data_IF_760915196947
#
_entry.id   IF_760915196947
#
_cell.length_a   1.000
_cell.length_b   1.000
_cell.length_c   1.000
_cell.angle_alpha   90.00
_cell.angle_beta   90.00
_cell.angle_gamma   90.00
#
_symmetry.space_group_name_H-M   'P 1'
#
loop_
_entity.id
_entity.type
_entity.pdbx_description
1 polymer ?
#
# COMPACT_ATOMS: atom_id res chain seq x y z
N UNK A 1 27.65 -30.84 -41.38
CA UNK A 1 26.94 -30.30 -41.60
C UNK A 1 27.14 -29.15 -40.49
N UNK A 2 27.97 -27.75 -40.59
CA UNK A 2 28.38 -26.66 -40.19
C UNK A 2 27.27 -25.52 -39.61
N UNK A 3 26.89 -25.53 -38.51
CA UNK A 3 25.73 -24.53 -37.74
C UNK A 3 26.66 -23.71 -37.40
N UNK A 4 26.08 -22.28 -38.49
CA UNK A 4 26.68 -21.07 -37.92
C UNK A 4 25.51 -20.07 -36.81
N UNK A 5 25.93 -19.96 -35.69
CA UNK A 5 25.10 -19.60 -34.57
C UNK A 5 25.34 -17.79 -35.11
N UNK A 6 24.50 -16.99 -35.34
CA UNK A 6 24.94 -15.71 -35.14
C UNK A 6 24.20 -14.95 -34.21
N UNK A 7 24.82 -14.30 -33.49
CA UNK A 7 24.51 -13.80 -32.33
C UNK A 7 24.59 -12.50 -32.50
N UNK A 8 23.43 -11.82 -32.90
CA UNK A 8 22.81 -10.53 -33.32
C UNK A 8 23.27 -9.96 -31.49
N UNK A 9 24.29 -9.29 -30.99
CA UNK A 9 24.06 -8.52 -29.89
C UNK A 9 23.87 -6.85 -30.10
N UNK A 10 22.27 -7.02 -29.62
CA UNK A 10 21.98 -5.42 -30.06
C UNK A 10 22.67 -4.40 -29.20
N UNK A 11 23.74 -3.67 -29.22
CA UNK A 11 24.31 -2.72 -28.35
C UNK A 11 23.18 -2.04 -28.47
N UNK A 12 22.35 -1.74 -26.77
CA UNK A 12 21.82 -0.94 -26.38
C UNK A 12 22.55 0.34 -26.43
N UNK A 13 22.34 1.44 -27.64
CA UNK A 13 22.46 2.40 -27.26
C UNK A 13 21.53 3.40 -26.80
N UNK A 14 22.49 3.75 -25.51
CA UNK A 14 21.82 5.39 -24.28
C UNK A 14 21.79 6.33 -25.19
N UNK A 15 20.57 6.95 -25.89
CA UNK A 15 19.99 7.66 -26.49
C UNK A 15 20.44 8.98 -25.70
N UNK A 16 21.30 9.94 -26.17
CA UNK A 16 21.65 10.95 -25.30
C UNK A 16 21.22 12.02 -26.21
N UNK A 17 20.01 12.81 -25.65
CA UNK A 17 19.94 14.18 -26.26
C UNK A 17 21.12 15.08 -26.23
N UNK A 18 21.63 15.93 -27.03
CA UNK A 18 22.63 17.15 -26.53
C UNK A 18 21.78 18.27 -27.57
N UNK A 19 22.24 19.43 -26.23
CA UNK A 19 21.43 20.95 -26.65
C UNK A 19 22.48 21.70 -26.56
N UNK A 20 22.45 22.87 -27.45
CA UNK A 20 23.70 23.87 -26.91
C UNK A 20 22.95 25.19 -26.63
N UNK A 21 23.70 25.65 -25.69
CA UNK A 21 23.20 27.44 -25.16
C UNK A 21 24.24 27.88 -25.69
N UNK A 22 24.13 29.13 -25.89
CA UNK A 22 25.14 30.06 -26.08
C UNK A 22 24.72 31.55 -25.43
N UNK A 23 25.58 32.27 -24.73
CA UNK A 23 25.75 33.69 -23.93
C UNK A 23 25.22 34.82 -24.79
N UNK A 24 24.56 35.87 -24.08
CA UNK A 24 24.57 37.13 -25.30
C UNK A 24 25.22 37.93 -24.62
N UNK A 25 25.44 38.90 -25.09
CA UNK A 25 27.32 39.45 -25.42
C UNK A 25 26.87 40.98 -24.53
N UNK A 26 24.95 41.18 -24.26
CA UNK A 26 24.78 42.14 -23.45
C UNK A 26 24.60 41.98 -22.12
N UNK A 27 25.14 40.54 -21.73
CA UNK A 27 24.91 40.05 -20.37
C UNK A 27 26.25 39.53 -19.79
N UNK A 28 27.26 40.16 -20.41
CA UNK A 28 28.66 40.04 -20.21
C UNK A 28 29.07 41.51 -19.25
N UNK A 29 29.35 40.88 -17.95
CA UNK A 29 29.82 41.99 -17.06
C UNK A 29 31.89 41.73 -17.14
N UNK A 30 32.33 42.69 -16.69
CA UNK A 30 33.85 42.71 -16.69
C UNK A 30 33.87 43.05 -15.48
N UNK A 31 34.71 42.58 -14.48
CA UNK A 31 35.03 42.65 -13.05
C UNK A 31 36.45 43.61 -13.10
N UNK A 32 36.67 43.45 -11.99
CA UNK A 32 37.86 44.80 -11.57
C UNK A 32 39.24 44.24 -11.76
N UNK A 33 38.73 42.87 -12.22
CA UNK A 33 40.40 42.48 -12.08
C UNK A 33 40.56 41.82 -13.48
N UNK A 34 39.53 42.32 -15.02
CA UNK A 34 39.39 41.76 -16.05
C UNK A 34 39.18 40.67 -16.69
N UNK A 35 38.20 40.06 -15.55
CA UNK A 35 37.59 38.52 -16.28
C UNK A 35 35.99 38.70 -16.71
N UNK A 36 36.24 38.32 -17.23
CA UNK A 36 34.40 38.24 -17.87
C UNK A 36 33.70 37.41 -17.45
N UNK A 37 32.54 37.93 -16.69
CA UNK A 37 31.38 36.73 -16.47
C UNK A 37 29.85 36.73 -17.26
N UNK A 38 29.81 36.17 -17.84
CA UNK A 38 28.62 36.20 -18.75
C UNK A 38 27.60 35.08 -18.24
N UNK A 39 26.01 36.16 -17.87
CA UNK A 39 24.93 35.99 -17.44
C UNK A 39 24.27 34.96 -18.42
N UNK A 40 23.64 33.64 -18.39
CA UNK A 40 22.92 32.75 -18.86
C UNK A 40 21.41 32.76 -18.41
N UNK A 41 20.79 33.33 -18.93
CA UNK A 41 19.35 33.66 -18.59
C UNK A 41 18.63 32.51 -19.79
N UNK A 42 18.31 31.67 -20.13
CA UNK A 42 17.34 30.90 -21.13
C UNK A 42 16.26 30.11 -20.55
N UNK A 43 15.28 29.78 -20.77
CA UNK A 43 14.41 29.02 -20.52
C UNK A 43 14.38 27.57 -21.44
N UNK A 44 14.51 26.51 -21.01
CA UNK A 44 14.52 25.10 -21.53
C UNK A 44 13.71 24.34 -21.05
N UNK A 45 12.99 23.74 -22.30
CA UNK A 45 11.85 22.79 -21.64
C UNK A 45 12.52 20.88 -22.84
N UNK A 46 12.42 20.52 -21.67
CA UNK A 46 13.36 19.38 -21.53
C UNK A 46 12.55 18.05 -21.18
N UNK A 47 12.59 17.19 -22.08
CA UNK A 47 11.57 15.44 -22.29
C UNK A 47 12.13 14.77 -21.87
N UNK A 48 12.22 13.73 -20.29
CA UNK A 48 12.73 13.13 -20.17
C UNK A 48 11.69 11.81 -20.22
N UNK A 49 12.01 10.39 -21.40
CA UNK A 49 11.70 9.35 -21.21
C UNK A 49 12.59 8.47 -20.55
N UNK A 50 11.93 6.90 -20.64
CA UNK A 50 12.66 5.67 -20.55
C UNK A 50 13.60 5.33 -20.93
N UNK A 51 13.71 5.55 -22.11
CA UNK A 51 14.93 5.73 -22.76
C UNK A 51 16.12 6.48 -23.40
N UNK A 52 15.47 8.23 -22.73
CA UNK A 52 16.25 8.84 -22.98
C UNK A 52 16.52 9.70 -21.61
N UNK A 53 17.55 9.29 -20.93
CA UNK A 53 17.30 9.26 -19.09
C UNK A 53 18.22 10.43 -19.22
N UNK A 54 19.31 10.33 -20.55
CA UNK A 54 20.37 12.20 -20.42
C UNK A 54 20.29 12.76 -20.90
N UNK A 55 19.91 13.97 -20.83
CA UNK A 55 20.09 15.37 -21.11
C UNK A 55 21.29 15.90 -21.41
N UNK A 56 22.79 16.29 -22.36
CA UNK A 56 23.83 17.05 -22.01
C UNK A 56 23.49 18.11 -22.52
N UNK A 57 24.00 19.54 -21.92
CA UNK A 57 23.72 20.76 -22.47
C UNK A 57 24.86 21.43 -22.99
N UNK A 58 25.56 21.99 -23.71
CA UNK A 58 26.70 22.26 -23.92
C UNK A 58 26.74 24.05 -24.11
N UNK A 59 27.33 24.06 -23.03
CA UNK A 59 27.36 25.93 -22.76
C UNK A 59 28.75 26.56 -23.15
N UNK A 60 28.41 27.40 -24.10
CA UNK A 60 29.08 28.06 -25.02
C UNK A 60 29.23 29.87 -24.78
N UNK A 61 30.06 30.33 -24.66
CA UNK A 61 30.01 31.93 -24.96
C UNK A 61 29.75 32.72 -25.93
N UNK A 62 29.66 34.17 -25.90
CA UNK A 62 28.76 34.72 -26.86
C UNK A 62 29.56 34.52 -28.12
N UNK A 63 31.10 33.97 -28.38
CA UNK A 63 31.51 33.54 -29.86
C UNK A 63 31.85 31.84 -30.27
N UNK A 64 30.78 31.38 -29.35
CA UNK A 64 30.49 29.89 -29.29
C UNK A 64 31.57 29.21 -29.09
N UNK A 65 32.43 29.31 -28.54
CA UNK A 65 33.43 28.81 -27.51
C UNK A 65 32.70 27.93 -26.43
N UNK A 66 33.19 26.61 -26.03
CA UNK A 66 32.73 25.75 -25.11
C UNK A 66 33.53 26.16 -23.92
N UNK A 67 32.27 26.76 -23.10
CA UNK A 67 32.64 26.85 -21.78
C UNK A 67 32.85 25.83 -20.95
N UNK A 68 31.54 24.64 -20.69
CA UNK A 68 31.51 24.01 -20.08
C UNK A 68 30.56 22.67 -20.46
N UNK A 69 29.74 21.76 -20.13
CA UNK A 69 28.33 21.40 -19.70
C UNK A 69 27.65 21.02 -18.89
N UNK A 70 26.39 20.58 -18.98
CA UNK A 70 25.42 20.20 -17.90
C UNK A 70 25.21 19.20 -18.64
N UNK A 71 24.72 18.12 -17.24
CA UNK A 71 24.21 16.93 -18.02
C UNK A 71 22.66 16.70 -16.56
N UNK A 72 21.68 16.28 -17.51
CA UNK A 72 20.46 16.17 -16.11
C UNK A 72 20.30 14.84 -16.40
N UNK A 73 20.08 13.87 -15.67
CA UNK A 73 20.12 12.33 -15.39
C UNK A 73 18.73 11.98 -14.72
N UNK A 74 18.09 11.39 -15.66
CA UNK A 74 16.71 11.00 -14.75
C UNK A 74 17.17 9.84 -13.70
N UNK A 75 17.37 9.88 -12.16
CA UNK A 75 17.57 8.99 -11.44
C UNK A 75 16.93 8.00 -11.22
N UNK A 76 15.53 8.51 -10.68
CA UNK A 76 14.32 7.46 -9.90
C UNK A 76 13.14 8.24 -9.94
N UNK A 77 11.74 7.84 -10.04
CA UNK A 77 10.49 7.98 -10.22
C UNK A 77 10.14 7.70 -8.30
N UNK A 78 9.56 7.90 -7.42
CA UNK A 78 8.51 7.34 -6.39
C UNK A 78 7.03 7.85 -6.23
N UNK A 79 6.50 6.68 -5.38
CA UNK A 79 5.21 6.56 -5.18
C UNK A 79 4.83 5.98 -3.93
N UNK A 80 3.70 6.83 -3.26
CA UNK A 80 3.31 6.57 -1.91
C UNK A 80 2.20 6.57 -1.58
N UNK A 81 1.89 5.84 -0.76
CA UNK A 81 0.62 5.15 0.13
C UNK A 81 0.30 5.23 1.42
N UNK A 82 -0.95 4.84 1.84
CA UNK A 82 -1.09 5.16 3.16
C UNK A 82 -3.33 3.84 3.58
N UNK A 83 -3.24 3.42 5.11
CA UNK A 83 -2.98 2.34 5.25
C UNK A 83 -3.82 1.72 6.80
N UNK A 84 -4.62 0.26 6.42
CA UNK A 84 -4.57 -0.14 7.71
C UNK A 84 -5.94 -1.69 8.10
N UNK A 85 -5.28 -2.74 9.57
CA UNK A 85 -6.15 -4.13 8.81
C UNK A 85 -5.91 -4.67 10.66
N UNK A 86 -6.70 -5.92 11.14
CA UNK A 86 -6.53 -7.30 11.94
C UNK A 86 -7.79 -8.11 12.19
N UNK A 87 -7.67 -8.96 13.27
CA UNK A 87 -8.25 -10.20 13.33
C UNK A 87 -8.90 -11.59 15.21
N UNK A 88 -9.74 -11.98 14.90
CA UNK A 88 -10.56 -12.87 15.85
C UNK A 88 -10.05 -14.02 16.23
N UNK A 89 -10.65 -14.70 17.64
CA UNK A 89 -10.84 -16.22 18.67
C UNK A 89 -11.52 -16.07 19.66
N UNK A 90 -12.89 -17.22 20.07
CA UNK A 90 -13.25 -17.46 21.13
C UNK A 90 -14.43 -17.73 21.15
N UNK A 91 -14.95 -19.02 21.19
CA UNK A 91 -16.35 -19.26 21.64
C UNK A 91 -16.82 -19.71 22.84
N UNK A 92 -17.89 -19.26 23.22
CA UNK A 92 -19.41 -19.59 24.33
C UNK A 92 -20.80 -19.47 23.87
N UNK A 93 -21.04 -20.63 24.75
CA UNK A 93 -22.83 -21.26 24.09
C UNK A 93 -23.54 -21.22 25.61
N UNK A 94 -24.89 -21.36 25.70
CA UNK A 94 -25.75 -21.21 26.49
C UNK A 94 -27.00 -21.74 25.84
N UNK A 95 -27.43 -22.92 26.21
CA UNK A 95 -28.63 -23.89 26.24
C UNK A 95 -29.47 -23.14 26.99
N UNK A 96 -31.07 -23.29 26.74
CA UNK A 96 -32.19 -22.67 27.62
C UNK A 96 -33.30 -23.49 27.14
N UNK A 97 -34.48 -23.88 27.37
CA UNK A 97 -35.62 -24.91 27.65
C UNK A 97 -36.97 -23.71 26.96
N UNK A 98 -37.66 -24.27 26.09
CA UNK A 98 -38.49 -23.37 25.65
C UNK A 98 -39.54 -21.90 27.09
N UNK A 99 -39.60 -21.29 27.35
CA UNK A 99 -39.67 -20.55 28.02
C UNK A 99 -39.53 -20.13 29.42
N UNK A 100 -37.75 -20.58 29.51
CA UNK A 100 -36.62 -20.49 30.30
C UNK A 100 -35.65 -19.12 29.66
N UNK A 101 -35.29 -18.31 30.87
CA UNK A 101 -34.53 -17.33 30.60
C UNK A 101 -34.56 -16.62 29.25
N UNK A 102 -33.85 -16.60 28.67
CA UNK A 102 -34.02 -15.48 27.25
C UNK A 102 -34.80 -16.42 26.18
N UNK A 103 -34.98 -17.85 26.55
CA UNK A 103 -35.87 -18.07 25.72
C UNK A 103 -37.18 -18.09 25.31
N UNK A 104 -37.75 -16.81 24.88
CA UNK A 104 -39.36 -17.11 24.96
C UNK A 104 -39.42 -16.92 23.44
N UNK A 105 -41.36 -16.78 23.38
CA UNK A 105 -41.09 -16.86 21.76
C UNK A 105 -40.29 -16.44 20.38
N UNK A 106 -40.44 -17.40 19.41
CA UNK A 106 -39.75 -16.72 18.35
C UNK A 106 -38.02 -16.14 18.79
N UNK A 107 -37.58 -16.46 20.06
CA UNK A 107 -36.36 -15.36 20.23
C UNK A 107 -35.19 -15.55 19.15
N UNK A 108 -35.18 -16.97 18.92
CA UNK A 108 -34.04 -17.41 17.73
C UNK A 108 -34.06 -17.16 17.08
N UNK A 109 -35.78 -16.57 16.20
CA UNK A 109 -35.71 -15.65 14.74
C UNK A 109 -36.07 -14.22 14.76
N UNK A 110 -36.01 -13.96 16.24
CA UNK A 110 -35.62 -12.32 16.13
C UNK A 110 -34.76 -11.28 16.93
N UNK A 111 -33.86 -12.56 16.98
CA UNK A 111 -32.01 -12.30 17.73
C UNK A 111 -31.75 -11.33 16.97
N UNK A 112 -31.73 -10.23 17.53
CA UNK A 112 -30.40 -9.41 16.48
C UNK A 112 -28.99 -9.85 16.88
N UNK A 113 -28.55 -9.78 15.68
CA UNK A 113 -26.86 -9.53 15.71
C UNK A 113 -26.31 -8.66 16.79
N UNK A 114 -25.56 -9.34 17.49
CA UNK A 114 -24.56 -9.03 18.61
C UNK A 114 -25.27 -8.20 19.78
N UNK A 115 -26.86 -8.91 19.57
CA UNK A 115 -27.68 -8.51 20.98
C UNK A 115 -27.27 -9.01 21.98
N UNK A 116 -26.80 -8.46 23.36
CA UNK A 116 -26.22 -8.97 24.54
C UNK A 116 -27.85 -9.83 25.18
N UNK A 117 -27.49 -10.74 25.76
CA UNK A 117 -28.12 -12.47 25.89
C UNK A 117 -27.30 -12.42 26.99
N UNK A 118 -28.34 -12.60 28.37
CA UNK A 118 -27.97 -13.14 29.66
C UNK A 118 -27.25 -14.29 29.97
N UNK A 119 -27.53 -15.08 29.44
CA UNK A 119 -26.65 -16.69 29.08
C UNK A 119 -25.30 -16.47 28.68
N UNK A 120 -24.86 -15.73 28.28
CA UNK A 120 -23.85 -15.17 27.29
C UNK A 120 -22.51 -14.19 28.26
N UNK A 121 -23.10 -13.77 29.16
CA UNK A 121 -22.45 -12.96 29.74
C UNK A 121 -20.85 -13.50 30.44
N UNK A 122 -20.51 -13.58 30.03
CA UNK A 122 -19.35 -14.46 30.72
C UNK A 122 -17.85 -13.31 30.40
N UNK A 123 -17.69 -12.41 29.21
CA UNK A 123 -16.78 -11.74 28.91
C UNK A 123 -17.29 -10.08 29.45
N UNK A 124 -16.04 -9.84 30.05
CA UNK A 124 -16.18 -8.05 30.09
C UNK A 124 -15.04 -7.23 29.19
N UNK A 125 -14.47 -7.70 28.21
CA UNK A 125 -13.21 -7.26 27.56
C UNK A 125 -14.76 -7.30 26.39
N UNK A 126 -13.86 -5.59 25.80
CA UNK A 126 -15.09 -4.94 24.65
C UNK A 126 -14.20 -5.67 23.22
N UNK A 127 -14.16 -6.61 23.12
CA UNK A 127 -14.05 -7.73 21.59
C UNK A 127 -15.40 -7.60 20.76
N UNK A 128 -15.17 -7.44 19.41
CA UNK A 128 -16.01 -7.98 18.36
C UNK A 128 -16.83 -8.95 19.02
N UNK A 129 -17.87 -9.21 18.76
CA UNK A 129 -18.33 -10.44 19.42
C UNK A 129 -19.81 -10.37 18.02
N UNK A 130 -20.26 -11.64 17.84
CA UNK A 130 -21.19 -12.16 17.17
C UNK A 130 -22.09 -12.81 17.87
N UNK A 131 -23.39 -12.79 18.24
CA UNK A 131 -24.49 -13.68 18.81
C UNK A 131 -25.83 -13.67 17.83
N UNK A 132 -25.68 -15.29 18.25
CA UNK A 132 -26.76 -15.78 16.93
C UNK A 132 -27.30 -17.49 17.95
N UNK A 133 -28.68 -17.37 17.43
CA UNK A 133 -29.29 -18.82 17.88
C UNK A 133 -29.98 -19.86 16.85
N UNK A 134 -29.67 -21.44 17.18
CA UNK A 134 -30.62 -21.75 16.61
C UNK A 134 -31.49 -22.71 17.39
N UNK A 135 -32.47 -23.04 16.90
CA UNK A 135 -33.36 -24.00 17.38
C UNK A 135 -32.89 -25.13 17.44
N UNK A 136 -33.23 -26.24 18.41
CA UNK A 136 -32.64 -27.32 19.03
C UNK A 136 -34.09 -28.33 19.54
N UNK A 137 -34.33 -29.46 19.47
CA UNK A 137 -34.95 -30.38 20.13
C UNK A 137 -35.39 -30.04 21.83
N UNK A 138 -36.66 -29.52 21.88
CA UNK A 138 -37.10 -29.99 23.07
C UNK A 138 -37.91 -30.85 23.76
N UNK A 139 -38.46 -31.17 24.59
CA UNK A 139 -39.31 -31.91 25.21
C UNK A 139 -38.51 -32.98 26.37
N UNK A 140 -38.91 -33.72 27.08
CA UNK A 140 -38.79 -34.57 28.05
C UNK A 140 -37.42 -35.26 27.85
N UNK A 141 -37.23 -36.11 26.69
CA UNK A 141 -36.11 -36.64 26.40
C UNK A 141 -34.78 -36.11 26.81
N UNK A 142 -35.15 -34.30 25.66
CA UNK A 142 -34.19 -33.80 26.11
C UNK A 142 -34.25 -32.53 27.60
N UNK A 143 -35.04 -33.12 28.43
CA UNK A 143 -35.07 -32.16 29.58
C UNK A 143 -35.98 -31.35 30.02
N UNK A 144 -36.87 -30.86 28.87
CA UNK A 144 -37.62 -29.55 28.76
C UNK A 144 -39.10 -29.86 28.98
N UNK A 145 -39.67 -29.48 29.98
CA UNK A 145 -41.29 -29.45 30.01
C UNK A 145 -41.56 -29.21 28.77
N UNK A 146 -41.82 -28.46 28.03
CA UNK A 146 -42.57 -28.24 26.87
C UNK A 146 -41.74 -29.06 25.71
N UNK A 147 -42.32 -29.93 24.66
CA UNK A 147 -41.95 -30.02 23.59
C UNK A 147 -42.21 -29.27 22.28
N UNK A 148 -42.05 -28.39 22.40
CA UNK A 148 -41.43 -26.69 21.73
C UNK A 148 -40.07 -26.83 21.81
N UNK A 149 -39.72 -26.21 20.46
CA UNK A 149 -37.95 -26.17 20.11
C UNK A 149 -37.52 -25.28 21.21
N UNK A 150 -36.04 -26.27 21.57
CA UNK A 150 -35.72 -25.13 22.71
C UNK A 150 -34.21 -23.98 22.02
N UNK A 151 -33.74 -23.05 22.47
CA UNK A 151 -32.91 -22.04 22.35
C UNK A 151 -31.44 -22.65 22.34
N UNK A 152 -30.60 -23.08 21.58
CA UNK A 152 -29.31 -22.97 21.54
C UNK A 152 -28.61 -21.51 21.23
N UNK A 153 -28.87 -20.42 22.04
CA UNK A 153 -27.72 -19.31 22.09
C UNK A 153 -26.09 -19.56 22.26
N UNK A 154 -25.57 -18.46 21.35
CA UNK A 154 -23.95 -18.82 21.09
C UNK A 154 -23.54 -17.32 20.69
N UNK A 155 -22.53 -17.35 20.86
CA UNK A 155 -21.35 -16.25 21.08
C UNK A 155 -20.23 -16.92 20.98
N UNK A 156 -19.67 -16.12 19.16
CA UNK A 156 -18.21 -16.28 19.02
C UNK A 156 -17.62 -14.84 19.14
N UNK A 157 -16.37 -14.48 19.50
CA UNK A 157 -15.93 -13.65 19.77
C UNK A 157 -13.90 -13.64 19.28
N UNK A 158 -13.65 -12.05 19.16
CA UNK A 158 -12.54 -11.95 18.25
C UNK A 158 -11.81 -11.28 19.31
N UNK A 159 -10.69 -12.80 19.72
CA UNK A 159 -9.68 -12.26 20.53
C UNK A 159 -8.38 -11.84 19.87
N UNK A 160 -6.93 -10.81 20.00
CA UNK A 160 -6.18 -10.74 19.27
C UNK A 160 -5.23 -12.09 20.34
N UNK A 161 -4.02 -12.66 19.62
CA UNK A 161 -3.07 -13.47 20.12
C UNK A 161 -1.86 -12.43 21.04
N UNK A 162 -1.38 -12.84 21.83
CA UNK A 162 -0.03 -11.87 22.64
C UNK A 162 1.06 -11.71 20.83
N UNK A 163 1.16 -12.09 20.30
CA UNK A 163 2.20 -12.00 18.85
C UNK A 163 1.74 -11.24 17.92
N UNK A 164 0.49 -10.56 18.13
CA UNK A 164 0.02 -10.27 16.55
C UNK A 164 0.40 -9.10 16.43
N UNK A 165 1.06 -8.83 14.84
CA UNK A 165 1.54 -7.35 14.45
C UNK A 165 0.21 -6.77 14.03
N UNK A 166 0.26 -5.49 13.82
CA UNK A 166 -1.03 -5.08 13.02
C UNK A 166 -0.73 -5.11 11.70
N UNK A 167 -1.35 -5.88 10.69
CA UNK A 167 -1.23 -5.72 9.11
C UNK A 167 -2.06 -4.50 8.60
N UNK A 168 -1.75 -3.74 7.33
CA UNK A 168 -2.15 -3.17 6.79
C UNK A 168 -2.41 -2.88 5.47
N UNK A 169 -3.46 -2.90 5.44
CA UNK A 169 -3.87 -3.16 3.64
C UNK A 169 -4.70 -2.07 3.33
N UNK A 170 -4.29 -1.47 1.74
CA UNK A 170 -4.43 -0.32 1.23
C UNK A 170 -4.25 -0.42 -0.53
N UNK A 171 -5.20 0.61 -0.84
CA UNK A 171 -5.00 0.59 -2.50
C UNK A 171 -4.51 2.21 -2.46
N UNK A 172 -4.05 2.45 -3.45
CA UNK A 172 -3.29 3.90 -3.66
C UNK A 172 -4.56 4.07 -4.84
N UNK A 173 -5.61 5.36 -4.53
CA UNK A 173 -6.25 6.29 -5.50
C UNK A 173 -5.55 7.04 -6.54
N UNK A 174 -4.53 7.07 -5.83
CA UNK A 174 -3.51 8.30 -6.67
C UNK A 174 -2.34 8.08 -6.10
N UNK A 175 -0.95 8.39 -7.12
CA UNK A 175 0.08 8.15 -7.23
C UNK A 175 0.68 9.37 -7.13
N UNK A 176 1.25 10.22 -5.80
CA UNK A 176 2.40 11.41 -6.14
C UNK A 176 3.16 11.18 -6.59
N UNK A 177 3.93 11.46 -7.52
CA UNK A 177 4.85 11.32 -8.54
C UNK A 177 6.12 12.59 -8.00
N UNK A 178 7.15 11.95 -7.82
CA UNK A 178 8.26 12.40 -7.71
C UNK A 178 9.82 12.00 -8.42
N UNK A 179 10.12 13.18 -8.99
CA UNK A 179 11.22 12.53 -10.03
C UNK A 179 12.61 13.12 -9.34
N UNK A 180 13.78 12.29 -9.09
CA UNK A 180 14.71 12.61 -8.70
C UNK A 180 15.75 12.62 -9.67
N UNK A 181 16.33 14.17 -9.85
CA UNK A 181 17.22 14.54 -10.72
C UNK A 181 18.55 14.67 -10.58
N UNK A 182 19.41 13.76 -11.08
CA UNK A 182 20.94 13.98 -10.69
C UNK A 182 21.54 15.08 -12.17
N UNK A 183 21.98 16.20 -11.40
CA UNK A 183 22.37 17.30 -12.12
C UNK A 183 24.40 17.38 -12.05
N UNK A 184 25.13 17.38 -12.78
CA UNK A 184 26.41 17.55 -13.55
C UNK A 184 26.77 18.63 -13.92
N UNK A 185 27.34 19.30 -13.54
CA UNK A 185 28.04 20.52 -14.22
C UNK A 185 28.99 20.40 -14.43
N UNK A 186 29.69 20.36 -15.62
CA UNK A 186 31.35 20.44 -16.20
C UNK A 186 31.74 21.44 -16.56
N UNK A 187 32.76 22.42 -15.77
CA UNK A 187 33.63 23.71 -16.57
C UNK A 187 34.87 23.37 -16.35
N UNK A 188 35.80 23.63 -16.89
CA UNK A 188 37.32 23.49 -17.13
C UNK A 188 37.78 23.72 -15.53
N UNK A 189 37.33 24.71 -14.86
CA UNK A 189 37.90 23.92 -13.28
C UNK A 189 37.45 23.35 -12.63
N UNK A 190 35.90 22.94 -12.56
CA UNK A 190 35.20 22.50 -11.57
C UNK A 190 34.02 21.38 -11.97
N UNK A 191 34.24 20.30 -11.38
CA UNK A 191 32.58 19.86 -11.58
C UNK A 191 31.66 19.30 -10.02
N UNK A 192 30.56 19.81 -10.34
CA UNK A 192 29.91 19.94 -9.36
C UNK A 192 28.35 18.44 -9.70
N UNK A 193 27.87 18.04 -8.69
CA UNK A 193 27.19 17.25 -8.69
C UNK A 193 25.78 17.36 -7.62
N UNK A 194 24.63 17.15 -7.92
CA UNK A 194 23.75 17.32 -7.22
C UNK A 194 22.91 16.44 -8.01
N UNK A 195 21.88 16.61 -6.42
CA UNK A 195 20.44 15.26 -6.58
C UNK A 195 18.95 16.28 -6.41
N UNK A 196 18.13 16.50 -7.11
CA UNK A 196 17.09 17.40 -6.98
C UNK A 196 15.80 16.44 -7.12
N UNK A 197 15.11 16.76 -6.10
CA UNK A 197 13.61 15.83 -6.60
C UNK A 197 12.98 16.85 -7.01
N UNK A 198 12.08 16.30 -7.79
CA UNK A 198 10.90 17.61 -8.62
C UNK A 198 9.45 16.78 -8.13
N UNK A 199 8.43 17.53 -8.20
CA UNK A 199 7.14 17.28 -7.78
C UNK A 199 6.86 18.51 -9.23
N UNK A 200 5.75 17.45 -9.99
CA UNK A 200 4.71 18.75 -10.72
C UNK A 200 3.92 19.79 -9.84
N UNK A 201 4.62 20.50 -10.65
CA UNK A 201 4.06 21.70 -10.27
C UNK A 201 4.35 22.82 -9.40
N UNK A 202 5.65 22.11 -8.99
CA UNK A 202 6.37 23.30 -7.74
C UNK A 202 8.06 23.39 -8.38
N UNK A 203 8.41 24.09 -7.68
CA UNK A 203 9.71 25.04 -8.45
C UNK A 203 10.61 24.77 -7.36
N UNK A 204 11.94 23.79 -7.66
CA UNK A 204 13.15 23.50 -7.10
C UNK A 204 13.81 24.29 -7.58
N UNK A 205 14.64 24.80 -6.14
CA UNK A 205 15.89 25.52 -6.79
C UNK A 205 17.15 24.92 -6.27
N UNK A 206 18.03 25.08 -7.21
CA UNK A 206 19.53 24.64 -6.90
C UNK A 206 20.79 25.54 -7.57
N UNK A 207 21.39 26.13 -7.07
CA UNK A 207 22.32 27.36 -7.64
C UNK A 207 21.55 28.10 -7.63
N UNK A 208 21.82 28.80 -8.85
CA UNK A 208 21.03 29.48 -10.17
C UNK A 208 19.97 28.76 -10.87
N UNK A 209 19.50 27.64 -10.95
CA UNK A 209 19.25 26.92 -11.86
C UNK A 209 17.87 26.71 -11.01
N UNK A 210 17.07 27.57 -11.66
CA UNK A 210 15.06 26.97 -11.34
C UNK A 210 14.69 25.98 -12.13
N UNK A 211 14.31 24.88 -11.50
CA UNK A 211 13.68 23.50 -11.68
C UNK A 211 12.04 23.18 -11.36
N UNK A 212 11.30 23.21 -12.78
CA UNK A 212 10.38 23.26 -12.06
C UNK A 212 9.22 22.04 -13.34
N UNK A 213 8.74 20.58 -12.70
CA UNK A 213 8.21 19.62 -13.64
C UNK A 213 6.99 20.23 -13.41
N UNK A 214 7.14 20.31 -15.03
CA UNK A 214 5.65 20.39 -15.65
C UNK A 214 4.73 19.80 -15.42
N UNK A 215 5.06 19.22 -16.17
CA UNK A 215 3.94 17.53 -16.03
C UNK A 215 4.56 16.21 -15.92
N UNK A 216 4.19 15.42 -15.54
CA UNK A 216 4.89 13.76 -15.18
C UNK A 216 3.51 12.89 -15.82
N UNK A 217 3.91 12.11 -16.53
CA UNK A 217 3.18 11.17 -16.60
C UNK A 217 3.64 9.21 -16.48
N UNK A 218 3.36 8.06 -15.58
CA UNK A 218 3.70 6.70 -15.26
C UNK A 218 2.82 6.29 -16.58
N UNK A 219 3.66 5.59 -17.54
CA UNK A 219 2.83 4.30 -17.95
C UNK A 219 1.73 3.59 -16.97
N UNK A 220 0.64 3.06 -17.73
CA UNK A 220 -0.29 2.66 -16.84
C UNK A 220 0.43 0.60 -16.46
N UNK A 221 0.94 1.11 -15.12
CA UNK A 221 1.88 -0.06 -14.63
C UNK A 221 0.13 -0.82 -13.74
N UNK A 222 0.36 -2.30 -14.09
CA UNK A 222 -0.87 -3.10 -13.99
C UNK A 222 -0.28 -3.03 -11.67
N UNK A 223 0.69 -3.12 -11.42
CA UNK A 223 1.05 -2.91 -10.24
C UNK A 223 0.32 -1.58 -9.38
N UNK A 224 0.04 -0.39 -10.32
CA UNK A 224 -0.59 0.76 -9.45
C UNK A 224 -2.30 0.56 -9.01
N UNK A 225 -2.70 -0.44 -10.08
CA UNK A 225 -4.25 -0.64 -9.40
C UNK A 225 -4.35 -2.25 -8.45
N UNK A 226 -2.97 -2.84 -8.14
CA UNK A 226 -3.38 -3.60 -7.00
C UNK A 226 -3.66 -3.20 -5.30
N UNK A 227 -3.61 -4.06 -4.84
CA UNK A 227 -3.66 -3.99 -2.86
C UNK A 227 -2.69 -4.47 -2.85
N UNK A 228 -2.33 -3.78 -1.52
CA UNK A 228 -1.22 -3.98 -1.02
C UNK A 228 -1.24 -4.11 0.59
N UNK A 229 0.04 -5.16 0.94
CA UNK A 229 -0.17 -5.93 2.67
C UNK A 229 1.11 -4.56 3.05
N UNK A 230 0.84 -4.39 4.11
CA UNK A 230 1.94 -4.19 5.23
C UNK A 230 2.02 -4.16 6.82
N UNK A 231 3.01 -4.86 7.46
CA UNK A 231 3.47 -4.67 8.87
C UNK A 231 4.18 -3.81 9.49
N UNK A 232 4.14 -2.62 8.90
CA UNK A 232 4.82 -1.42 9.05
C UNK A 232 6.43 -1.34 8.26
N UNK A 233 6.53 -2.57 8.81
CA UNK A 233 8.57 -2.86 8.03
C UNK A 233 8.62 -3.02 6.54
N UNK A 234 7.64 -3.89 6.04
CA UNK A 234 7.91 -4.95 4.93
C UNK A 234 6.35 -4.18 4.25
N UNK A 235 6.24 -4.19 2.95
CA UNK A 235 4.90 -3.92 1.96
C UNK A 235 5.35 -5.20 0.87
N UNK A 236 4.20 -5.68 0.63
CA UNK A 236 4.06 -6.65 -0.51
C UNK A 236 2.51 -6.57 -1.35
N UNK A 237 2.58 -6.84 -2.38
CA UNK A 237 1.15 -7.20 -3.40
C UNK A 237 0.47 -8.22 -2.44
N UNK A 238 -0.98 -8.24 -2.21
CA UNK A 238 -2.14 -8.99 -1.91
C UNK A 238 -2.30 -9.57 -3.20
N UNK A 239 -2.41 -10.90 -3.14
CA UNK A 239 -2.91 -11.71 -4.03
C UNK A 239 -4.57 -11.79 -4.03
N UNK A 240 -5.22 -11.78 -5.09
CA UNK A 240 -6.33 -11.42 -5.15
C UNK A 240 -7.24 -12.93 -4.31
N UNK A 241 -7.09 -13.65 -4.67
CA UNK A 241 -7.47 -14.82 -3.53
C UNK A 241 -7.23 -15.02 -1.88
N UNK A 242 -6.76 -14.17 -1.18
CA UNK A 242 -6.43 -13.92 -0.32
C UNK A 242 -7.37 -12.63 0.36
N UNK A 243 -8.14 -11.58 -1.02
CA UNK A 243 -8.74 -10.38 -0.57
C UNK A 243 -9.79 -11.26 0.12
N UNK A 244 -10.87 -12.07 -0.23
CA UNK A 244 -12.04 -12.31 0.47
C UNK A 244 -11.55 -12.54 2.26
N UNK A 245 -10.44 -13.16 2.41
CA UNK A 245 -10.19 -13.27 4.25
C UNK A 245 -9.89 -11.57 4.43
N UNK A 246 -9.38 -10.88 4.13
CA UNK A 246 -9.31 -9.67 4.78
C UNK A 246 -10.97 -8.70 4.85
N UNK A 247 -11.68 -9.40 3.95
CA UNK A 247 -13.32 -8.54 4.21
C UNK A 247 -14.07 -8.91 5.33
N UNK A 248 -13.66 -10.02 5.99
CA UNK A 248 -13.71 -10.89 6.73
C UNK A 248 -13.21 -9.76 8.30
N UNK A 249 -12.55 -8.68 8.33
CA UNK A 249 -12.14 -7.94 9.28
C UNK A 249 -11.81 -6.46 9.07
N UNK A 250 -12.96 -5.50 9.29
CA UNK A 250 -12.22 -4.35 9.35
C UNK A 250 -12.17 -3.37 10.30
N UNK A 251 -11.24 -3.18 10.79
CA UNK A 251 -10.77 -1.98 11.90
C UNK A 251 -10.69 -0.94 11.62
N UNK A 252 -11.30 0.16 11.82
CA UNK A 252 -11.82 1.71 11.63
C UNK A 252 -10.24 2.30 11.10
N UNK A 253 -9.52 1.93 12.32
CA UNK A 253 -7.94 2.93 12.54
C UNK A 253 -6.97 1.63 13.07
N UNK A 254 -5.73 2.10 12.83
CA UNK A 254 -4.31 1.61 13.87
C UNK A 254 -4.93 1.47 14.99
N UNK A 255 -5.22 2.19 15.76
CA UNK A 255 -5.68 1.90 17.54
C UNK A 255 -6.80 1.30 17.92
N UNK A 256 -7.94 1.40 17.24
CA UNK A 256 -8.93 0.34 17.13
C UNK A 256 -8.23 -1.49 16.69
N UNK A 257 -7.20 -1.46 15.73
CA UNK A 257 -6.92 -2.85 15.42
C UNK A 257 -5.73 -3.12 16.50
N UNK A 258 -5.15 -2.14 17.01
CA UNK A 258 -4.26 -2.81 18.52
C UNK A 258 -5.09 -3.00 19.45
N UNK A 259 -5.74 -2.23 20.08
CA UNK A 259 -7.09 -2.71 21.19
C UNK A 259 -8.16 -3.66 20.94
N UNK A 260 -7.95 -3.76 19.67
CA UNK A 260 -8.85 -4.10 18.82
C UNK A 260 -10.65 -4.46 19.31
N UNK A 261 -10.86 -3.58 19.75
CA UNK A 261 -12.38 -2.89 20.49
C UNK A 261 -13.55 -2.43 19.48
N UNK A 262 -13.28 -1.78 18.66
CA UNK A 262 -14.14 -1.36 17.46
C UNK A 262 -14.04 -1.68 15.85
N UNK A 263 -13.35 -3.13 15.89
CA UNK A 263 -13.36 -3.81 14.85
C UNK A 263 -14.27 -4.31 14.52
N UNK A 264 -14.89 -4.51 13.08
CA UNK A 264 -15.91 -5.21 12.50
C UNK A 264 -15.41 -6.84 12.17
N UNK A 265 -16.40 -7.54 12.47
CA UNK A 265 -16.09 -9.10 12.06
C UNK A 265 -17.37 -9.28 11.28
N UNK A 266 -17.04 -10.02 9.92
CA UNK A 266 -17.94 -11.02 9.05
C UNK A 266 -18.39 -11.60 9.66
N UNK A 267 -20.36 -11.81 9.61
CA UNK A 267 -21.21 -12.44 10.35
C UNK A 267 -20.92 -13.92 10.05
N UNK A 268 -20.41 -14.62 8.81
CA UNK A 268 -20.49 -15.66 8.01
C UNK A 268 -19.14 -16.00 8.50
N UNK A 269 -18.28 -15.51 8.44
CA UNK A 269 -16.62 -16.23 9.30
C UNK A 269 -17.07 -17.28 9.65
N UNK A 270 -17.47 -17.91 10.61
CA UNK A 270 -17.51 -18.81 11.20
C UNK A 270 -18.92 -19.89 10.93
N UNK A 271 -18.62 -21.40 10.31
CA UNK A 271 -19.94 -21.89 10.51
C UNK A 271 -19.95 -22.53 11.63
N UNK A 272 -21.17 -22.70 12.01
CA UNK A 272 -21.62 -22.97 13.63
C UNK A 272 -22.68 -24.22 13.14
N UNK A 273 -22.51 -25.33 13.70
CA UNK A 273 -23.83 -26.44 14.01
C UNK A 273 -23.81 -26.60 15.51
N UNK A 274 -25.56 -27.11 15.81
CA UNK A 274 -26.07 -27.72 17.02
C UNK A 274 -24.75 -28.99 16.80
N UNK A 275 -24.59 -29.31 17.96
CA UNK A 275 -23.91 -31.06 18.17
C UNK A 275 -25.14 -31.16 19.63
N UNK A 276 -26.18 -31.82 19.95
CA UNK A 276 -27.52 -31.82 20.90
C UNK A 276 -27.81 -30.65 21.50
N UNK A 277 -26.87 -30.36 22.67
CA UNK A 277 -27.02 -28.83 23.37
C UNK A 277 -26.07 -28.50 23.67
N UNK A 278 -25.26 -28.54 22.84
CA UNK A 278 -23.59 -27.86 22.58
C UNK A 278 -23.63 -27.16 21.24
N UNK A 279 -23.21 -26.32 20.62
CA UNK A 279 -22.34 -25.67 19.39
C UNK A 279 -20.84 -26.36 19.32
N UNK A 280 -20.64 -26.47 17.61
CA UNK A 280 -19.45 -26.84 17.01
C UNK A 280 -19.07 -25.57 16.16
N UNK A 281 -18.26 -24.93 16.19
CA UNK A 281 -18.22 -23.91 15.15
C UNK A 281 -16.99 -24.15 14.71
N UNK A 282 -16.06 -23.72 12.74
CA UNK A 282 -15.67 -23.62 12.35
C UNK A 282 -15.26 -22.57 11.92
N UNK A 283 -14.36 -21.92 12.04
CA UNK A 283 -13.83 -20.74 11.42
C UNK A 283 -12.83 -20.52 10.59
N UNK A 284 -13.35 -19.40 9.42
CA UNK A 284 -11.59 -19.46 8.80
C UNK A 284 -10.52 -18.90 8.92
N UNK A 285 -9.86 -19.27 9.62
CA UNK A 285 -8.39 -18.16 10.35
C UNK A 285 -7.53 -17.90 9.49
N UNK A 286 -6.80 -16.44 10.21
CA UNK A 286 -5.78 -15.92 9.15
C UNK A 286 -4.43 -16.19 9.25
N UNK A 287 -4.27 -17.59 9.73
CA UNK A 287 -2.86 -17.87 10.30
C UNK A 287 -2.11 -17.72 9.06
N UNK A 288 -2.79 -18.34 7.90
CA UNK A 288 -2.13 -18.68 6.65
C UNK A 288 -1.36 -17.12 5.82
N UNK A 289 -1.77 -16.08 6.14
CA UNK A 289 -1.30 -14.83 5.74
C UNK A 289 0.15 -14.68 5.98
N UNK A 290 0.59 -15.06 7.54
CA UNK A 290 1.98 -14.90 8.07
C UNK A 290 2.95 -15.71 7.41
N UNK A 291 2.46 -16.71 7.35
CA UNK A 291 2.82 -18.08 6.73
C UNK A 291 3.36 -18.12 5.04
N UNK A 292 2.61 -17.20 4.67
CA UNK A 292 2.70 -17.14 3.42
C UNK A 292 3.45 -16.23 2.92
N UNK A 293 4.87 -16.77 2.02
CA UNK A 293 5.91 -16.21 1.33
C UNK A 293 5.76 -14.36 0.89
N UNK A 294 5.03 -13.86 1.20
CA UNK A 294 5.12 -12.41 0.89
C UNK A 294 6.25 -11.77 -0.29
N UNK A 295 6.01 -12.05 -1.35
CA UNK A 295 6.70 -11.41 -2.24
C UNK A 295 7.10 -10.11 -2.31
N UNK A 296 8.20 -9.69 -1.38
CA UNK A 296 8.77 -8.41 -0.96
C UNK A 296 8.76 -7.30 -2.08
N UNK A 297 7.83 -6.57 -2.10
CA UNK A 297 8.41 -5.23 -3.18
C UNK A 297 9.63 -4.78 -2.29
N UNK A 298 10.89 -5.36 -3.07
CA UNK A 298 12.12 -4.53 -2.82
C UNK A 298 12.05 -2.98 -3.77
N UNK A 299 11.80 -2.68 -3.36
CA UNK A 299 11.25 -0.84 -4.02
C UNK A 299 13.10 -0.21 -4.99
N UNK A 300 14.00 -0.48 -4.13
CA UNK A 300 15.53 -0.57 -5.17
C UNK A 300 15.81 -1.47 -5.89
N UNK A 301 15.11 -2.54 -6.11
CA UNK A 301 15.88 -3.63 -6.97
C UNK A 301 15.16 -3.76 -8.54
N UNK A 302 13.68 -3.26 -8.61
CA UNK A 302 12.88 -3.29 -10.06
C UNK A 302 13.39 -1.91 -10.56
N UNK A 303 14.64 -2.03 -11.11
CA UNK A 303 14.75 -1.27 -12.39
C UNK A 303 13.94 -1.69 -13.15
N UNK A 304 12.46 -1.51 -13.85
CA UNK A 304 11.91 -1.38 -14.64
C UNK A 304 13.26 -1.17 -16.07
N UNK A 305 13.38 -2.00 -16.76
CA UNK A 305 14.13 -1.80 -17.87
C UNK A 305 13.16 -1.97 -19.09
N UNK A 306 12.31 -0.91 -19.46
CA UNK A 306 12.12 -1.40 -20.87
C UNK A 306 12.61 -1.61 -21.75
#
# INVERSE_FOLDING_TARGET
>A
MKVAVLIFLSLAQNTKSLTTITAEQEKCIINKMGYRNCLFENVLVMNFNPNEQEIDILLQDYQSNSVGSMKFLMNRIKAKCVKAVKYLDTNYFGWRCPYTGSCTEMKCSSLKMNETIEELETDKNNYPKITRCMETEGGWANGCFYVIPACLFYKYSAIPTNEAKVLEIFKCPKWDLELDIKIIIETQNETITNLVSLRPGRTSEWNDLRLTATSMTVAPLPLLNELFISDSKRIAILEKENEKIIENFKCPTYRSALEFNTCKIDPMICDCNAADQNVACLCNDLLDLDQKRFELLDLDQKSFHI
#
